data_IF_808853999123
#
_entry.id   IF_808853999123
#
_cell.length_a   1.000
_cell.length_b   1.000
_cell.length_c   1.000
_cell.angle_alpha   90.00
_cell.angle_beta   90.00
_cell.angle_gamma   90.00
#
_symmetry.space_group_name_H-M   'P 1'
#
loop_
_entity.id
_entity.type
_entity.pdbx_description
1 polymer ?
#
# COMPACT_ATOMS: atom_id res chain seq x y z
N UNK A 1 4.34 -5.10 -33.32
CA UNK A 1 3.69 -4.72 -32.06
C UNK A 1 4.34 -3.49 -31.54
N UNK A 2 4.27 -2.34 -30.89
CA UNK A 2 4.66 -1.68 -29.79
C UNK A 2 5.29 -2.87 -28.53
N UNK A 3 6.27 -2.33 -28.03
CA UNK A 3 7.21 -3.04 -26.79
C UNK A 3 5.24 -2.97 -25.77
N UNK A 4 5.09 -3.63 -24.84
CA UNK A 4 4.11 -4.06 -24.07
C UNK A 4 5.18 -2.67 -23.06
N UNK A 5 4.70 -1.82 -22.88
CA UNK A 5 6.15 -0.78 -21.79
C UNK A 5 5.23 -1.41 -20.82
N UNK A 6 6.52 -2.02 -19.88
CA UNK A 6 6.66 -2.69 -18.54
C UNK A 6 5.07 -2.16 -17.44
N UNK A 7 3.85 -2.08 -17.08
CA UNK A 7 2.91 -1.85 -16.69
C UNK A 7 3.40 -0.69 -15.62
N UNK A 8 3.52 0.30 -15.51
CA UNK A 8 4.17 1.19 -14.49
C UNK A 8 3.36 0.78 -13.14
N UNK A 9 3.95 0.71 -12.18
CA UNK A 9 2.96 0.40 -10.78
C UNK A 9 2.56 2.30 -10.29
N UNK A 10 1.35 2.09 -10.54
CA UNK A 10 0.47 3.53 -10.20
C UNK A 10 -0.15 3.33 -8.89
N UNK A 11 0.33 4.58 -8.34
CA UNK A 11 -0.03 5.34 -6.87
C UNK A 11 -1.48 6.48 -7.34
N UNK A 12 -2.68 5.44 -6.64
CA UNK A 12 -3.93 6.54 -6.87
C UNK A 12 -3.77 7.21 -5.97
N UNK A 13 -4.27 9.00 -5.84
CA UNK A 13 -4.38 9.89 -5.32
C UNK A 13 -3.41 10.15 -4.13
N UNK A 14 -3.31 10.80 -3.34
CA UNK A 14 -2.29 11.61 -2.59
C UNK A 14 -1.74 10.66 -1.32
N UNK A 15 -0.06 10.69 -1.63
CA UNK A 15 0.38 10.00 0.03
C UNK A 15 1.30 10.35 0.21
N UNK A 16 1.28 10.74 1.58
CA UNK A 16 2.36 11.76 2.56
C UNK A 16 3.83 10.89 2.65
N UNK A 17 3.76 9.51 2.57
CA UNK A 17 4.50 8.48 2.61
C UNK A 17 5.44 7.78 1.60
N UNK A 18 4.77 7.46 0.64
CA UNK A 18 5.25 6.71 -0.81
C UNK A 18 4.74 8.03 -1.80
N UNK A 19 6.09 8.10 -2.54
CA UNK A 19 5.93 8.49 -3.54
C UNK A 19 6.31 7.80 -4.94
N UNK A 20 5.97 8.03 -6.38
CA UNK A 20 6.02 7.35 -7.53
C UNK A 20 7.90 7.02 -7.68
N UNK A 21 8.33 7.24 -7.30
CA UNK A 21 10.13 6.57 -7.36
C UNK A 21 10.30 5.84 -6.55
N UNK A 22 9.27 5.51 -5.10
CA UNK A 22 9.33 4.16 -4.14
C UNK A 22 8.95 3.16 -4.52
N UNK A 23 7.49 3.70 -5.44
CA UNK A 23 6.95 2.59 -5.72
C UNK A 23 7.48 1.84 -7.08
N UNK A 24 8.05 2.36 -7.41
CA UNK A 24 9.20 1.84 -8.88
C UNK A 24 9.81 1.09 -8.22
N UNK A 25 10.54 1.44 -6.99
CA UNK A 25 11.67 0.39 -6.67
C UNK A 25 11.04 -0.91 -5.81
N UNK A 26 9.61 -0.59 -5.22
CA UNK A 26 9.26 -1.96 -4.40
C UNK A 26 8.31 -2.71 -5.29
N UNK A 27 7.54 -2.26 -6.25
CA UNK A 27 6.86 -3.13 -7.45
C UNK A 27 7.63 -4.41 -7.34
N UNK A 28 9.06 -4.41 -8.06
CA UNK A 28 9.91 -5.33 -8.49
C UNK A 28 10.15 -6.70 -7.34
N UNK A 29 9.80 -6.17 -6.30
CA UNK A 29 9.90 -7.02 -4.40
C UNK A 29 8.23 -7.44 -4.39
N UNK A 30 7.59 -7.48 -4.90
CA UNK A 30 5.96 -7.99 -4.39
C UNK A 30 6.02 -9.15 -5.20
N UNK A 31 4.52 -9.82 -4.81
CA UNK A 31 4.14 -10.80 -5.65
C UNK A 31 3.72 -10.62 -7.13
N UNK A 32 4.14 -11.24 -8.09
CA UNK A 32 3.69 -11.36 -9.47
C UNK A 32 2.36 -10.73 -9.45
N UNK A 33 1.06 -11.16 -8.50
CA UNK A 33 -0.22 -11.56 -8.63
C UNK A 33 -0.76 -9.74 -8.40
N UNK A 34 0.03 -8.95 -7.56
CA UNK A 34 -0.39 -7.86 -7.58
C UNK A 34 0.09 -6.58 -8.18
N UNK A 35 1.56 -7.22 -9.14
CA UNK A 35 1.92 -6.15 -10.33
C UNK A 35 0.94 -6.14 -11.59
N UNK A 36 0.89 -4.79 -11.90
CA UNK A 36 0.34 -4.06 -12.78
C UNK A 36 -1.43 -3.54 -12.28
N UNK A 37 -1.93 -3.94 -10.92
CA UNK A 37 -2.77 -3.08 -10.48
C UNK A 37 -2.73 -2.05 -9.97
N UNK A 38 -3.37 -0.84 -9.75
CA UNK A 38 -3.39 -0.03 -9.30
C UNK A 38 -2.89 0.17 -7.71
N UNK A 39 -2.37 0.74 -6.87
CA UNK A 39 -1.88 0.95 -5.92
C UNK A 39 -2.71 1.79 -4.87
N UNK A 40 -3.71 1.41 -4.12
CA UNK A 40 -5.57 2.53 -3.95
C UNK A 40 -5.01 3.02 -2.45
N UNK A 41 -4.99 3.92 -1.65
CA UNK A 41 -4.71 4.65 -0.06
C UNK A 41 -6.14 3.54 0.56
N UNK A 42 -5.92 3.12 1.31
CA UNK A 42 -7.26 2.22 1.28
C UNK A 42 -7.30 3.28 3.19
N UNK A 43 -5.93 3.38 3.72
CA UNK A 43 -5.97 3.81 4.90
C UNK A 43 -5.13 4.75 5.31
N UNK A 44 -5.57 6.28 5.86
CA UNK A 44 -4.28 7.08 5.97
C UNK A 44 -4.26 7.88 7.38
N UNK A 45 -3.29 8.08 8.12
CA UNK A 45 -3.78 8.64 9.44
C UNK A 45 -4.10 9.68 9.53
N UNK A 46 -3.40 10.89 8.48
CA UNK A 46 -3.69 12.13 8.24
C UNK A 46 -4.88 12.49 7.72
N UNK A 47 -5.74 11.46 7.15
CA UNK A 47 -6.97 11.36 6.14
C UNK A 47 -8.02 10.75 7.05
N UNK A 48 -7.46 9.66 8.47
CA UNK A 48 -8.73 8.66 8.77
C UNK A 48 -8.49 8.39 10.09
N UNK A 49 -7.02 9.34 10.32
CA UNK A 49 -6.77 9.58 11.80
C UNK A 49 -6.03 8.16 12.69
N UNK A 50 -5.69 8.14 13.53
CA UNK A 50 -4.70 7.40 14.31
C UNK A 50 -5.04 5.88 15.16
N UNK A 51 -6.21 5.66 14.99
CA UNK A 51 -7.16 4.94 15.42
C UNK A 51 -7.01 3.27 14.96
N UNK A 52 -6.04 2.53 15.76
CA UNK A 52 -5.94 1.14 15.28
C UNK A 52 -7.36 0.46 14.83
N UNK A 53 -8.62 0.62 15.51
CA UNK A 53 -10.23 0.02 15.78
C UNK A 53 -10.32 0.28 14.09
N UNK A 54 -10.35 1.80 13.77
CA UNK A 54 -11.01 2.55 12.68
C UNK A 54 -10.39 1.50 11.70
N UNK A 55 -9.09 1.83 12.03
CA UNK A 55 -8.01 0.94 10.12
C UNK A 55 -8.63 -0.65 10.28
N UNK A 56 -8.72 -1.85 11.12
CA UNK A 56 -8.92 -2.93 11.10
C UNK A 56 -11.07 -2.61 10.83
N UNK A 57 -11.50 -2.06 10.68
CA UNK A 57 -12.83 -1.67 9.88
C UNK A 57 -12.68 -1.45 8.39
N UNK A 58 -11.74 -0.52 7.97
CA UNK A 58 -11.46 -0.50 7.26
C UNK A 58 -11.23 -1.78 6.26
N UNK A 59 -10.09 -2.36 6.58
CA UNK A 59 -10.01 -3.69 6.31
C UNK A 59 -10.84 -5.03 6.18
N UNK A 60 -11.99 -4.93 7.06
CA UNK A 60 -12.86 -5.87 6.93
C UNK A 60 -13.82 -5.86 6.00
N UNK A 61 -13.60 -5.55 5.00
CA UNK A 61 -14.53 -5.69 3.56
C UNK A 61 -13.63 -6.08 2.29
N UNK A 62 -12.09 -6.23 2.74
CA UNK A 62 -11.50 -7.01 1.45
C UNK A 62 -10.96 -8.10 1.34
N UNK A 63 -10.61 -8.89 0.70
CA UNK A 63 -10.13 -9.95 0.22
C UNK A 63 -8.33 -9.59 -0.49
N UNK A 64 -8.33 -8.27 -0.83
CA UNK A 64 -7.04 -8.16 -0.97
C UNK A 64 -5.62 -8.23 -0.23
N UNK A 65 -4.63 -8.77 -0.69
CA UNK A 65 -3.23 -8.50 -0.36
C UNK A 65 -3.47 -6.44 0.24
N UNK A 66 -2.53 -6.53 1.42
CA UNK A 66 -2.48 -5.13 2.32
C UNK A 66 -0.59 -4.45 2.01
N UNK A 67 -0.41 -3.40 1.48
CA UNK A 67 0.83 -3.02 1.76
C UNK A 67 0.74 -1.73 2.67
N UNK A 68 1.58 -1.98 4.19
CA UNK A 68 1.67 -1.03 5.19
C UNK A 68 2.75 -0.44 4.75
N UNK A 69 2.51 0.77 4.66
CA UNK A 69 4.02 1.77 4.77
C UNK A 69 4.01 3.15 5.85
N UNK A 70 4.39 2.98 7.09
CA UNK A 70 5.07 3.99 7.99
C UNK A 70 6.37 4.95 8.02
N UNK A 71 5.81 6.43 7.87
CA UNK A 71 7.33 7.01 8.48
C UNK A 71 7.28 7.70 9.70
N UNK A 72 8.45 7.54 10.28
CA UNK A 72 8.35 7.64 11.30
C UNK A 72 8.53 9.40 11.69
N UNK A 73 9.15 9.59 12.87
CA UNK A 73 9.18 11.07 13.36
C UNK A 73 10.36 11.41 12.67
N UNK A 74 11.65 10.90 12.10
CA UNK A 74 13.05 11.42 11.82
C UNK A 74 12.57 10.92 10.32
N UNK A 75 12.01 10.52 9.88
CA UNK A 75 11.34 11.03 8.43
C UNK A 75 11.79 9.52 7.74
N UNK A 76 11.91 8.06 8.78
CA UNK A 76 12.32 6.73 8.00
C UNK A 76 10.84 6.16 7.24
N UNK A 77 10.94 5.86 6.21
CA UNK A 77 9.98 4.78 5.47
C UNK A 77 10.18 3.56 5.65
N UNK A 78 9.51 2.89 6.24
CA UNK A 78 9.39 1.44 6.20
C UNK A 78 8.16 0.56 6.54
N UNK A 79 7.86 -0.71 6.34
CA UNK A 79 6.68 -1.60 6.35
C UNK A 79 6.84 -3.10 6.17
N UNK A 80 5.21 -3.27 5.70
CA UNK A 80 5.40 -4.61 5.31
C UNK A 80 4.06 -5.01 4.19
N UNK A 81 4.20 -5.89 3.59
CA UNK A 81 3.47 -6.49 2.74
C UNK A 81 2.92 -7.18 2.97
N UNK A 82 1.59 -7.74 3.43
CA UNK A 82 0.80 -8.97 3.74
C UNK A 82 0.01 -9.88 2.23
N UNK A 83 -0.32 -11.14 2.11
CA UNK A 83 -1.04 -11.18 1.76
C UNK A 83 -2.17 -11.27 1.78
N UNK A 84 -2.80 -10.67 2.83
CA UNK A 84 -4.15 -10.94 3.43
C UNK A 84 -4.41 -9.58 3.97
N UNK A 85 -5.69 -9.53 4.41
CA UNK A 85 -6.10 -7.93 5.37
C UNK A 85 -5.16 -8.24 6.57
N UNK A 86 -4.62 -7.24 7.36
CA UNK A 86 -5.11 -7.22 8.37
C UNK A 86 -5.93 -7.37 9.70
N UNK A 87 -5.86 -8.34 10.75
CA UNK A 87 -6.78 -8.22 11.36
C UNK A 87 -6.59 -8.29 12.31
N UNK A 88 -7.40 -7.94 13.83
CA UNK A 88 -7.41 -8.39 15.42
C UNK A 88 -7.27 -9.50 15.42
N UNK A 89 -5.80 -10.22 16.22
CA UNK A 89 -5.87 -11.82 16.70
C UNK A 89 -7.43 -11.72 17.47
N UNK A 90 -7.90 -13.12 17.74
CA UNK A 90 -9.51 -13.41 18.24
C UNK A 90 -8.49 -13.85 19.69
#
# INVERSE_FOLDING_TARGET
SPPEEPYQPVLNGESNVLHAGQVQQLAPHLPPRVTGYPWNPLYCTARDGFSLKSMYRSMNKLSSPVLLVIRDTDGQTFGAFSSTTIRLSS
#
